data_IF_039526155131
#
_entry.id   IF_039526155131
#
_cell.length_a   1.000
_cell.length_b   1.000
_cell.length_c   1.000
_cell.angle_alpha   90.00
_cell.angle_beta   90.00
_cell.angle_gamma   90.00
#
_symmetry.space_group_name_H-M   'P 1'
#
loop_
_entity.id
_entity.type
_entity.pdbx_description
1 polymer ?
#
# COMPACT_ATOMS: atom_id res chain seq x y z
N UNK A 1 47.69 -44.41 3.02
CA UNK A 1 48.02 -44.12 1.84
C UNK A 1 47.40 -43.07 1.49
N UNK A 2 47.37 -42.01 1.43
CA UNK A 2 46.79 -40.68 0.80
C UNK A 2 46.39 -41.20 -0.65
N UNK A 3 45.64 -40.16 -0.86
CA UNK A 3 45.33 -39.84 -2.66
C UNK A 3 44.81 -38.69 -2.39
N UNK A 4 45.37 -37.56 -2.00
CA UNK A 4 44.83 -35.91 -2.46
C UNK A 4 44.44 -36.08 -3.70
N UNK A 5 43.53 -35.18 -4.61
CA UNK A 5 43.33 -34.88 -5.99
C UNK A 5 42.52 -33.08 -5.86
N UNK A 6 42.97 -32.15 -5.95
CA UNK A 6 42.90 -30.87 -5.97
C UNK A 6 42.22 -30.64 -7.08
N UNK A 7 41.53 -30.06 -7.58
CA UNK A 7 40.84 -29.22 -8.18
C UNK A 7 39.75 -27.71 -7.64
N UNK A 8 39.89 -26.56 -7.80
CA UNK A 8 39.53 -25.54 -7.94
C UNK A 8 38.98 -24.47 -6.84
N UNK A 9 39.97 -23.80 -7.07
CA UNK A 9 39.52 -22.62 -6.16
C UNK A 9 38.31 -21.75 -7.17
N UNK A 10 37.67 -21.49 -6.26
CA UNK A 10 36.65 -20.50 -6.96
C UNK A 10 36.67 -19.40 -6.07
N UNK A 11 37.54 -18.38 -5.58
CA UNK A 11 37.03 -17.04 -5.28
C UNK A 11 36.00 -16.71 -5.25
N UNK A 12 36.00 -15.94 -3.91
CA UNK A 12 35.44 -14.87 -3.58
C UNK A 12 33.56 -14.46 -3.80
N UNK A 13 32.87 -14.05 -2.30
CA UNK A 13 31.85 -12.97 -2.62
C UNK A 13 30.67 -13.62 -3.41
N UNK A 14 29.48 -13.61 -2.24
CA UNK A 14 28.58 -12.73 -1.30
C UNK A 14 27.99 -13.40 -0.29
N UNK A 15 28.20 -13.07 1.19
CA UNK A 15 27.33 -13.57 1.77
C UNK A 15 25.72 -12.85 1.64
N UNK A 16 24.88 -13.61 1.20
CA UNK A 16 23.50 -13.14 1.84
C UNK A 16 22.92 -11.88 0.74
N UNK A 17 22.98 -11.37 -0.28
CA UNK A 17 22.12 -10.65 -1.10
C UNK A 17 20.36 -10.56 -1.04
N UNK A 18 20.28 -9.69 0.14
CA UNK A 18 18.64 -10.07 0.68
C UNK A 18 18.45 -9.12 -0.32
N UNK A 19 17.94 -9.19 -1.63
CA UNK A 19 17.63 -8.59 -2.53
C UNK A 19 16.56 -7.69 -2.13
N UNK A 20 16.21 -6.88 -1.66
CA UNK A 20 15.28 -5.62 -0.95
C UNK A 20 14.40 -5.14 -2.38
N UNK A 21 13.71 -5.74 -3.18
CA UNK A 21 12.63 -6.08 -4.22
C UNK A 21 11.76 -4.72 -3.53
N UNK A 22 11.90 -3.52 -3.99
CA UNK A 22 10.78 -2.49 -3.36
C UNK A 22 11.55 -1.38 -4.08
N UNK A 23 12.62 -1.06 -4.75
CA UNK A 23 13.26 -0.15 -5.85
C UNK A 23 12.51 0.85 -6.38
N UNK A 24 12.19 2.43 -5.99
CA UNK A 24 11.30 3.03 -7.07
C UNK A 24 12.43 3.50 -8.09
N UNK A 25 12.72 3.34 -9.19
CA UNK A 25 13.24 4.19 -10.14
C UNK A 25 12.93 5.48 -9.76
N UNK A 26 14.00 6.12 -10.07
CA UNK A 26 13.56 7.78 -9.94
C UNK A 26 13.39 8.49 -10.86
N UNK A 27 13.76 7.91 -11.78
CA UNK A 27 13.47 8.41 -13.87
C UNK A 27 12.35 7.82 -14.00
N UNK A 28 11.49 6.78 -13.74
CA UNK A 28 10.53 6.06 -13.91
C UNK A 28 9.41 5.72 -12.68
N UNK A 29 8.78 6.89 -12.26
CA UNK A 29 8.05 7.31 -10.74
C UNK A 29 6.72 6.69 -11.41
N UNK A 30 5.85 5.54 -10.65
CA UNK A 30 5.12 4.88 -11.04
C UNK A 30 3.52 5.92 -10.96
N UNK A 31 2.54 6.19 -12.04
CA UNK A 31 1.66 6.92 -11.57
C UNK A 31 0.53 6.94 -10.49
N UNK A 32 0.62 5.24 -10.12
CA UNK A 32 0.45 5.17 -8.54
C UNK A 32 1.12 4.32 -8.22
N UNK A 33 1.13 4.07 -6.67
CA UNK A 33 2.04 2.98 -5.91
C UNK A 33 1.12 2.67 -4.66
N UNK A 34 1.45 1.57 -4.26
CA UNK A 34 0.66 0.71 -3.20
C UNK A 34 1.48 0.68 -2.09
N UNK A 35 1.28 1.01 -0.40
CA UNK A 35 1.92 0.84 0.42
C UNK A 35 1.40 -0.47 1.50
N UNK A 36 1.77 -1.54 1.54
CA UNK A 36 1.10 -2.44 3.10
C UNK A 36 1.70 -2.28 4.12
N UNK A 37 0.91 -2.42 4.92
CA UNK A 37 0.89 -2.71 6.19
C UNK A 37 0.15 -4.13 6.61
N UNK A 38 0.85 -5.20 6.01
CA UNK A 38 0.43 -6.17 6.73
C UNK A 38 0.48 -6.29 7.81
N UNK A 39 0.78 -5.68 8.66
CA UNK A 39 0.66 -6.10 10.58
C UNK A 39 -0.86 -6.20 10.78
N UNK A 40 -1.77 -5.52 9.74
CA UNK A 40 -3.21 -5.96 9.87
C UNK A 40 -3.55 -6.92 9.87
N UNK A 41 -2.86 -7.63 9.04
CA UNK A 41 -3.63 -9.21 8.22
C UNK A 41 -3.66 -10.28 9.53
N UNK A 42 -2.32 -10.13 10.01
CA UNK A 42 -1.82 -11.43 11.05
C UNK A 42 -2.57 -11.13 12.44
N UNK A 43 -2.97 -12.27 13.09
CA UNK A 43 -3.60 -12.29 14.29
C UNK A 43 -2.25 -12.06 14.94
N UNK A 44 -2.03 -11.05 15.96
CA UNK A 44 -1.16 -10.96 16.77
C UNK A 44 -2.02 -10.64 17.95
N UNK A 45 -1.57 -11.39 19.07
CA UNK A 45 -1.87 -11.03 20.90
C UNK A 45 -2.29 -10.05 21.25
N UNK A 46 -1.28 -8.77 20.30
CA UNK A 46 -1.65 -7.55 20.62
C UNK A 46 -2.20 -6.71 19.62
N UNK A 47 -3.68 -6.13 20.10
CA UNK A 47 -4.00 -5.13 19.02
C UNK A 47 -2.55 -4.48 18.95
N UNK A 48 -2.28 -3.64 17.75
CA UNK A 48 -1.41 -2.64 17.33
C UNK A 48 -2.19 -1.62 17.23
N UNK A 49 -1.47 -0.22 17.50
CA UNK A 49 -2.05 1.01 16.88
C UNK A 49 -2.26 1.12 15.29
N UNK A 50 -3.58 1.60 14.64
CA UNK A 50 -3.70 1.76 13.61
C UNK A 50 -2.63 2.35 12.75
N UNK A 51 -1.70 2.42 11.68
CA UNK A 51 -0.62 2.76 11.00
C UNK A 51 -1.47 4.33 10.54
N UNK A 52 -0.33 4.97 10.94
CA UNK A 52 -1.40 6.52 9.76
C UNK A 52 -0.34 6.44 8.77
N UNK A 53 -1.35 6.82 7.76
CA UNK A 53 -0.98 7.25 5.82
C UNK A 53 -1.17 8.86 6.13
N UNK A 54 0.04 9.06 5.65
CA UNK A 54 -0.14 11.00 5.17
C UNK A 54 -1.12 11.25 3.90
N UNK A 55 -1.90 12.57 4.50
CA UNK A 55 -2.67 12.31 2.77
C UNK A 55 -1.45 12.93 1.63
N UNK A 56 -0.35 13.25 1.69
CA UNK A 56 0.56 13.78 0.54
C UNK A 56 2.22 13.23 1.41
N UNK A 57 2.52 12.39 0.33
CA UNK A 57 3.91 11.78 0.76
C UNK A 57 4.78 12.89 -0.25
N UNK A 58 6.07 12.41 -0.44
CA UNK A 58 7.04 12.94 -1.69
C UNK A 58 8.20 11.79 -1.68
N UNK A 59 8.21 11.27 -2.64
CA UNK A 59 8.85 10.70 -3.44
C UNK A 59 10.13 11.06 -4.92
N UNK A 60 11.39 11.05 -4.46
CA UNK A 60 12.15 11.77 -5.15
C UNK A 60 11.56 13.20 -5.92
N UNK A 61 11.36 14.08 -4.99
CA UNK A 61 10.78 15.29 -5.31
C UNK A 61 9.50 15.58 -6.43
N UNK A 62 8.87 14.00 -6.30
CA UNK A 62 7.43 14.08 -6.63
C UNK A 62 6.39 13.87 -5.36
N UNK A 63 5.38 14.60 -5.40
CA UNK A 63 4.41 15.11 -4.86
C UNK A 63 3.27 13.50 -4.82
N UNK A 64 2.92 12.92 -4.13
CA UNK A 64 1.52 11.59 -4.46
C UNK A 64 1.06 12.03 -3.39
N UNK A 65 -0.95 11.85 -3.71
CA UNK A 65 -1.66 12.04 -2.95
C UNK A 65 -2.21 10.81 -2.33
N UNK A 66 -2.72 10.57 -1.34
CA UNK A 66 -3.51 9.34 -1.03
C UNK A 66 -5.10 9.31 -1.94
N UNK A 67 -5.11 8.48 -2.50
CA UNK A 67 -6.16 8.05 -3.41
C UNK A 67 -7.28 7.62 -3.34
N UNK A 68 -7.09 6.23 -2.03
CA UNK A 68 -7.64 5.60 -1.64
C UNK A 68 -6.52 3.99 -0.56
N UNK A 69 -7.75 3.74 -0.04
CA UNK A 69 -7.47 3.23 1.32
C UNK A 69 -8.27 1.87 0.84
N UNK A 70 -7.21 0.55 1.41
CA UNK A 70 -8.03 -0.91 1.35
C UNK A 70 -8.23 -1.32 3.07
N UNK A 71 -9.10 -1.58 4.03
CA UNK A 71 -8.83 -1.44 5.01
C UNK A 71 -9.87 -3.12 4.92
N UNK A 72 -9.06 -3.79 6.37
CA UNK A 72 -9.99 -5.01 7.02
C UNK A 72 -10.81 -4.89 8.16
N UNK A 73 -12.21 -5.15 7.96
CA UNK A 73 -12.62 -5.63 9.44
C UNK A 73 -12.20 -6.25 10.54
N UNK A 74 -11.30 -7.51 10.02
CA UNK A 74 -10.98 -8.64 10.90
C UNK A 74 -9.47 -8.68 10.78
N UNK A 75 -8.78 -9.05 11.94
CA UNK A 75 -7.47 -9.65 11.70
C UNK A 75 -7.33 -10.53 11.13
N UNK A 76 -8.17 -11.46 11.08
CA UNK A 76 -7.94 -12.51 9.97
C UNK A 76 -8.34 -12.16 8.53
N UNK A 77 -8.27 -11.01 8.42
CA UNK A 77 -8.46 -10.98 6.72
C UNK A 77 -9.59 -11.00 5.96
N UNK A 78 -11.18 -11.76 6.55
CA UNK A 78 -11.82 -11.96 5.78
C UNK A 78 -12.82 -11.23 5.40
N UNK A 79 -13.22 -10.43 5.36
CA UNK A 79 -13.77 -9.27 4.89
C UNK A 79 -12.95 -7.35 4.53
N UNK A 80 -12.64 -7.46 3.58
CA UNK A 80 -12.15 -6.17 3.29
C UNK A 80 -13.23 -5.06 2.43
N UNK A 81 -12.62 -3.85 2.59
CA UNK A 81 -13.36 -2.61 2.29
C UNK A 81 -12.54 -1.33 1.83
N UNK A 82 -13.09 -0.52 0.51
CA UNK A 82 -12.36 0.31 -0.03
C UNK A 82 -12.62 1.74 0.26
N UNK A 83 -12.21 2.49 0.72
CA UNK A 83 -12.62 3.65 0.57
C UNK A 83 -11.87 4.29 -0.59
N UNK A 84 -11.53 4.87 -1.73
CA UNK A 84 -11.37 5.54 -2.89
C UNK A 84 -11.76 6.83 -3.36
N UNK A 85 -10.95 7.37 -4.10
CA UNK A 85 -11.78 8.97 -4.93
C UNK A 85 -11.86 7.85 -6.26
N UNK A 86 -13.08 8.02 -6.93
CA UNK A 86 -14.02 7.80 -7.90
C UNK A 86 -13.99 9.06 -9.04
N UNK A 87 -13.48 9.01 -9.99
CA UNK A 87 -14.09 9.80 -10.98
C UNK A 87 -15.06 9.39 -12.18
N UNK A 88 -16.05 9.94 -12.16
CA UNK A 88 -17.17 9.30 -13.24
C UNK A 88 -17.73 10.84 -13.53
N UNK A 89 -17.47 10.57 -14.94
CA UNK A 89 -18.63 11.95 -15.95
C UNK A 89 -18.00 13.23 -15.58
N UNK A 90 -16.31 13.00 -14.90
CA UNK A 90 -16.18 15.03 -14.66
C UNK A 90 -16.36 15.03 -13.21
N UNK A 91 -16.71 13.51 -12.54
CA UNK A 91 -16.74 14.33 -11.21
C UNK A 91 -16.50 13.41 -10.23
N UNK A 92 -16.01 13.90 -9.38
CA UNK A 92 -15.32 13.04 -8.54
C UNK A 92 -16.01 12.79 -7.13
N UNK A 93 -16.02 11.49 -6.55
CA UNK A 93 -16.44 11.27 -5.20
C UNK A 93 -15.80 10.74 -4.61
N UNK A 94 -15.94 10.27 -3.31
CA UNK A 94 -15.32 9.34 -2.35
C UNK A 94 -16.29 8.55 -2.32
N UNK A 95 -15.94 7.26 -2.56
CA UNK A 95 -17.13 6.03 -2.33
C UNK A 95 -16.31 4.93 -1.26
N UNK A 96 -16.92 4.01 -0.86
CA UNK A 96 -16.65 2.75 -0.35
C UNK A 96 -17.53 1.39 -1.49
N UNK A 97 -16.35 0.45 -1.66
CA UNK A 97 -16.54 -0.46 -2.24
C UNK A 97 -16.58 -1.33 -1.18
N UNK A 98 -17.19 -1.98 -0.81
CA UNK A 98 -17.30 -3.58 0.08
C UNK A 98 -17.81 -4.57 -0.69
N UNK A 99 -17.13 -6.07 -0.66
CA UNK A 99 -16.93 -6.98 -1.30
C UNK A 99 -17.92 -7.87 -0.97
N UNK A 100 -18.67 -7.52 0.54
CA UNK A 100 -19.64 -8.06 0.91
C UNK A 100 -21.32 -8.11 0.74
N UNK A 101 -21.22 -6.65 0.21
CA UNK A 101 -22.61 -6.36 0.21
C UNK A 101 -23.41 -6.10 -1.25
N UNK A 102 -24.61 -6.92 -0.83
CA UNK A 102 -25.59 -6.40 -2.33
C UNK A 102 -25.47 -5.16 -3.08
N UNK A 103 -25.13 -4.01 -2.59
CA UNK A 103 -25.17 -3.01 -3.31
C UNK A 103 -23.71 -2.12 -3.16
N UNK A 104 -22.62 -2.95 -3.57
CA UNK A 104 -21.17 -2.54 -3.66
C UNK A 104 -20.41 -1.40 -3.12
N UNK A 105 -21.28 -0.45 -3.72
CA UNK A 105 -20.63 1.14 -4.29
C UNK A 105 -21.72 1.59 -3.63
N UNK A 106 -21.26 2.09 -2.42
CA UNK A 106 -21.79 3.59 -1.69
C UNK A 106 -21.07 4.77 -1.87
N UNK A 107 -21.31 5.98 -2.11
CA UNK A 107 -21.49 7.49 -2.53
C UNK A 107 -20.73 8.18 -0.68
N UNK A 108 -19.86 8.83 -0.07
CA UNK A 108 -19.60 8.82 1.01
C UNK A 108 -19.71 10.46 0.84
N UNK A 109 -18.95 10.82 -0.05
CA UNK A 109 -18.94 12.45 -0.59
C UNK A 109 -18.85 12.92 -1.59
N UNK A 110 -18.78 14.12 -2.04
CA UNK A 110 -19.17 14.70 -3.22
C UNK A 110 -17.92 16.00 -3.53
N UNK A 111 -17.62 16.44 -2.21
CA UNK A 111 -16.86 17.31 -1.82
C UNK A 111 -15.36 17.09 -1.64
N UNK A 112 -14.88 17.15 -2.93
CA UNK A 112 -13.30 17.04 -2.71
C UNK A 112 -12.38 17.45 -1.46
N UNK A 113 -12.73 18.56 -0.37
CA UNK A 113 -12.48 18.99 0.18
C UNK A 113 -12.69 18.33 1.60
N UNK A 114 -13.23 17.51 1.66
CA UNK A 114 -14.33 16.63 2.91
C UNK A 114 -12.59 15.27 2.90
N UNK A 115 -12.71 15.30 1.72
CA UNK A 115 -11.68 13.78 1.02
C UNK A 115 -10.95 13.26 2.25
N UNK A 116 -10.29 14.10 2.36
CA UNK A 116 -8.79 14.24 3.35
C UNK A 116 -9.15 13.72 5.01
N UNK A 117 -10.29 14.02 5.83
CA UNK A 117 -10.90 13.43 6.87
C UNK A 117 -10.95 11.91 6.93
N UNK A 118 -11.81 11.40 5.58
CA UNK A 118 -12.16 10.25 5.45
C UNK A 118 -11.24 9.54 5.26
N UNK A 119 -10.21 10.27 4.68
CA UNK A 119 -8.80 9.12 4.42
C UNK A 119 -7.81 9.28 4.98
N UNK A 120 -7.80 10.08 6.04
CA UNK A 120 -6.43 10.22 6.89
C UNK A 120 -6.99 9.26 8.58
N UNK A 121 -8.15 9.31 8.27
CA UNK A 121 -8.61 7.78 9.55
C UNK A 121 -7.50 6.86 10.05
N UNK A 122 -7.24 6.94 10.68
CA UNK A 122 -6.74 5.67 11.23
C UNK A 122 -7.67 4.85 11.65
N UNK A 123 -7.81 3.70 10.59
CA UNK A 123 -8.57 2.58 10.99
C UNK A 123 -7.83 1.66 10.06
N UNK A 124 -7.66 0.21 10.69
CA UNK A 124 -7.05 -1.14 10.03
C UNK A 124 -7.02 -0.84 8.66
N UNK A 125 -6.24 -0.25 8.23
CA UNK A 125 -6.05 -0.09 7.09
C UNK A 125 -4.81 -0.94 6.41
N UNK A 126 -4.97 -1.73 5.58
CA UNK A 126 -4.22 -2.99 4.72
C UNK A 126 -3.40 -2.51 3.99
N UNK A 127 -3.83 -1.59 3.00
CA UNK A 127 -3.31 -1.06 1.44
C UNK A 127 -3.91 0.14 2.13
N UNK A 128 -2.97 1.39 1.80
CA UNK A 128 -2.68 2.68 0.85
C UNK A 128 -2.31 2.50 -0.55
N UNK A 129 -3.28 3.81 -1.12
CA UNK A 129 -2.82 3.97 -2.52
C UNK A 129 -2.41 5.23 -2.55
N UNK A 130 -1.38 5.70 -3.67
CA UNK A 130 -1.20 7.13 -3.58
C UNK A 130 -1.34 7.25 -5.58
N UNK A 131 -1.65 8.36 -5.81
CA UNK A 131 -1.79 8.91 -7.09
C UNK A 131 -0.28 9.83 -7.22
N UNK A 132 0.36 10.21 -8.07
CA UNK A 132 1.42 10.81 -8.48
C UNK A 132 0.06 12.47 -8.39
N UNK A 133 0.71 13.29 -8.25
CA UNK A 133 0.18 14.72 -8.11
C UNK A 133 0.22 15.39 -9.38
N UNK A 134 -0.66 14.96 -10.91
CA UNK A 134 -0.18 15.81 -11.35
C UNK A 134 0.92 14.87 -12.39
N UNK A 135 0.62 14.93 -13.99
CA UNK A 135 1.15 15.00 -14.90
C UNK A 135 0.40 16.77 -15.05
#
# INVERSE_FOLDING_TARGET
MDCTRELGEDSAELPGITTRHNLIETEKLPLFFFVSDLTNIVPTVHKKSPQQFPYIVEIAETEYILHGKVYSTEPSGVHFYTVSKISFNGTTFLAILDNLSGNNLQVLDTNENNFRSYLENPVNTVIACYKKKGD
#
